data_IF_428113499344
#
_entry.id   IF_428113499344
#
_cell.length_a   1.000
_cell.length_b   1.000
_cell.length_c   1.000
_cell.angle_alpha   90.00
_cell.angle_beta   90.00
_cell.angle_gamma   90.00
#
_symmetry.space_group_name_H-M   'P 1'
#
loop_
_entity.id
_entity.type
_entity.pdbx_description
1 polymer ?
#
# COMPACT_ATOMS: atom_id res chain seq x y z
N UNK A 1 -7.64 -8.12 -2.50
CA UNK A 1 -8.17 -7.46 -1.49
C UNK A 1 -8.89 -8.15 -0.56
N UNK A 2 -9.25 -9.41 -0.38
CA UNK A 2 -9.38 -10.24 1.05
C UNK A 2 -8.58 -10.51 1.62
N UNK A 3 -7.41 -10.79 1.52
CA UNK A 3 -5.87 -11.37 1.75
C UNK A 3 -5.98 -10.05 2.41
N UNK A 4 -5.58 -9.07 2.05
CA UNK A 4 -5.19 -7.16 2.83
C UNK A 4 -6.27 -6.80 4.09
N UNK A 5 -6.88 -7.29 3.56
CA UNK A 5 -8.46 -6.78 4.29
C UNK A 5 -8.24 -7.83 6.16
N UNK A 6 -8.08 -9.26 5.85
CA UNK A 6 -8.23 -10.06 6.78
C UNK A 6 -7.00 -9.72 7.87
N UNK A 7 -5.73 -9.14 6.94
CA UNK A 7 -4.63 -9.11 7.45
C UNK A 7 -4.59 -7.87 8.50
N UNK A 8 -5.45 -6.73 7.92
CA UNK A 8 -5.21 -5.74 8.38
C UNK A 8 -6.56 -5.75 9.75
N UNK A 9 -7.25 -6.78 9.83
CA UNK A 9 -8.09 -7.22 10.66
C UNK A 9 -7.61 -8.35 11.77
N UNK A 10 -7.01 -8.93 11.80
CA UNK A 10 -6.34 -9.49 12.02
C UNK A 10 -5.17 -9.26 13.17
N UNK A 11 -4.42 -8.01 12.86
CA UNK A 11 -3.55 -7.53 13.69
C UNK A 11 -1.94 -7.84 12.12
N UNK A 12 -1.95 -8.32 11.77
CA UNK A 12 -0.31 -8.81 11.00
C UNK A 12 0.03 -6.97 10.14
N UNK A 13 0.93 -7.35 10.36
CA UNK A 13 1.59 -6.05 9.61
C UNK A 13 1.89 -6.12 8.32
N UNK A 14 1.86 -4.77 7.44
CA UNK A 14 2.57 -5.08 6.32
C UNK A 14 3.64 -5.44 5.61
N UNK A 15 4.01 -5.96 4.93
CA UNK A 15 4.88 -6.13 4.21
C UNK A 15 6.14 -5.05 4.43
N UNK A 16 7.36 -4.90 4.78
CA UNK A 16 8.66 -3.81 4.65
C UNK A 16 8.54 -2.52 3.59
N UNK A 17 8.18 -1.44 3.49
CA UNK A 17 8.29 -0.45 2.80
C UNK A 17 9.85 -0.59 1.77
N UNK A 18 10.82 -1.24 2.39
CA UNK A 18 11.96 -1.10 2.23
C UNK A 18 12.24 -2.61 1.16
N UNK A 19 12.47 -2.88 0.25
CA UNK A 19 12.66 -4.24 -0.90
C UNK A 19 13.20 -4.56 -0.30
N UNK A 20 14.85 -4.41 -0.07
CA UNK A 20 15.50 -5.03 0.81
C UNK A 20 14.85 -6.08 1.60
N UNK A 21 14.09 -5.27 2.58
CA UNK A 21 13.49 -6.31 3.47
C UNK A 21 12.66 -7.53 3.09
N UNK A 22 11.94 -7.05 2.01
CA UNK A 22 11.03 -7.82 1.20
C UNK A 22 11.82 -9.22 0.57
N UNK A 23 12.51 -8.87 0.46
CA UNK A 23 13.92 -10.01 -0.76
C UNK A 23 14.50 -10.76 0.79
N UNK A 24 14.65 -10.84 1.77
CA UNK A 24 15.16 -11.30 2.66
C UNK A 24 14.46 -12.14 3.85
N UNK A 25 14.45 -13.36 3.74
CA UNK A 25 13.38 -14.38 4.27
C UNK A 25 13.16 -14.24 5.84
N UNK A 26 14.97 -14.12 6.09
CA UNK A 26 14.88 -14.29 7.96
C UNK A 26 14.54 -13.07 8.59
N UNK A 27 14.60 -12.19 7.95
CA UNK A 27 13.94 -10.80 8.61
C UNK A 27 12.44 -10.73 8.66
N UNK A 28 12.28 -11.59 7.53
CA UNK A 28 10.50 -11.79 6.84
C UNK A 28 9.68 -12.43 8.09
N UNK A 29 10.21 -13.68 8.40
CA UNK A 29 9.91 -14.25 9.47
C UNK A 29 9.68 -13.56 10.84
N UNK A 30 10.86 -13.17 10.88
CA UNK A 30 11.11 -12.19 12.03
C UNK A 30 10.05 -10.96 12.53
N UNK A 31 9.22 -10.78 11.17
CA UNK A 31 7.92 -9.45 11.28
C UNK A 31 7.17 -9.97 11.09
N UNK A 32 6.97 -11.34 10.50
CA UNK A 32 5.64 -12.02 10.24
C UNK A 32 4.94 -12.43 11.68
N UNK A 33 5.65 -12.62 12.52
CA UNK A 33 5.04 -13.32 13.68
C UNK A 33 4.68 -11.92 14.64
N UNK A 34 5.03 -10.88 14.16
CA UNK A 34 4.66 -9.68 14.79
C UNK A 34 3.24 -8.76 14.78
N UNK A 35 2.44 -8.72 16.17
CA UNK A 35 1.11 -8.06 15.48
C UNK A 35 0.99 -6.60 16.25
N UNK A 36 0.01 -5.58 15.60
CA UNK A 36 -0.37 -4.75 15.81
C UNK A 36 -1.49 -5.02 17.04
N UNK A 37 -1.26 -4.29 17.99
CA UNK A 37 -2.28 -4.34 19.13
C UNK A 37 -3.46 -3.31 18.52
N UNK A 38 -3.22 -2.31 17.45
CA UNK A 38 -4.64 -1.33 17.47
C UNK A 38 -5.41 -1.45 16.52
N UNK A 39 -6.72 -1.00 17.08
CA UNK A 39 -7.92 -1.89 16.27
C UNK A 39 -7.36 -0.70 14.82
N UNK A 40 -8.07 -1.82 14.00
CA UNK A 40 -8.10 -1.01 12.33
C UNK A 40 -7.85 0.82 12.24
N UNK A 41 -9.22 1.57 12.97
CA UNK A 41 -9.22 2.44 12.61
C UNK A 41 -8.00 3.26 13.40
N UNK A 42 -7.33 2.92 14.57
CA UNK A 42 -6.00 3.72 15.10
C UNK A 42 -4.92 3.20 14.63
N UNK A 43 -4.94 2.24 13.24
CA UNK A 43 -3.24 1.95 12.88
C UNK A 43 -3.11 3.27 12.22
N UNK A 44 -1.28 3.39 12.17
CA UNK A 44 -1.14 4.49 11.63
C UNK A 44 -1.09 4.24 9.94
N UNK A 45 -1.08 5.60 9.45
CA UNK A 45 -2.06 5.48 8.37
C UNK A 45 -0.81 5.14 6.72
N UNK A 46 0.47 4.78 7.42
CA UNK A 46 1.24 4.08 6.61
C UNK A 46 0.85 2.68 6.09
N UNK A 47 0.27 1.52 6.88
CA UNK A 47 -0.38 0.03 7.34
C UNK A 47 -1.58 0.43 6.21
N UNK A 48 -2.05 1.80 5.64
CA UNK A 48 -3.08 1.55 5.08
C UNK A 48 -2.42 1.58 3.17
N UNK A 49 -1.25 2.01 3.16
CA UNK A 49 -0.43 2.09 1.86
C UNK A 49 -0.62 0.86 0.28
N UNK A 50 -0.70 -0.43 0.81
CA UNK A 50 -1.03 -1.73 0.30
C UNK A 50 -2.86 -1.73 -0.17
N UNK A 51 -3.11 -1.16 1.07
CA UNK A 51 -4.41 -1.08 0.37
C UNK A 51 -5.40 -0.21 -0.01
N UNK A 52 -4.74 1.09 -0.50
CA UNK A 52 -4.84 2.05 -1.01
C UNK A 52 -4.32 1.75 -2.86
N UNK A 53 -3.38 1.06 -2.87
CA UNK A 53 -3.39 0.66 -4.38
C UNK A 53 -4.47 -0.05 -4.49
N UNK A 54 -4.86 -1.61 -4.12
CA UNK A 54 -5.57 -2.19 -4.22
C UNK A 54 -6.95 -2.32 -4.22
N UNK A 55 -7.60 -0.93 -3.96
CA UNK A 55 -8.42 -0.23 -3.88
C UNK A 55 -8.44 0.56 -5.46
N UNK A 56 -7.62 1.19 -5.93
CA UNK A 56 -6.81 2.22 -7.01
C UNK A 56 -7.25 1.22 -7.67
N UNK A 57 -6.83 -0.42 -7.61
CA UNK A 57 -6.87 -1.15 -8.82
C UNK A 57 -8.37 -1.48 -8.98
N UNK A 58 -8.77 -1.98 -8.47
CA UNK A 58 -10.22 -2.74 -7.77
C UNK A 58 -11.64 -1.89 -8.33
N UNK A 59 -10.95 -0.06 -8.41
CA UNK A 59 -12.11 0.74 -9.38
C UNK A 59 -12.41 0.74 -10.32
N UNK A 60 -10.62 0.68 -10.68
CA UNK A 60 -10.21 0.88 -12.45
C UNK A 60 -11.08 -0.34 -12.95
N UNK A 61 -10.64 -1.81 -12.65
CA UNK A 61 -11.23 -2.80 -13.04
C UNK A 61 -12.31 -2.65 -12.90
N UNK A 62 -13.13 -2.60 -11.93
CA UNK A 62 -15.03 -2.55 -12.40
C UNK A 62 -15.28 -2.00 -13.08
N UNK A 63 -14.79 -0.26 -13.25
CA UNK A 63 -15.51 0.49 -14.08
C UNK A 63 -15.27 0.36 -15.46
N UNK A 64 -13.55 -0.43 -15.60
CA UNK A 64 -13.61 -1.11 -17.27
C UNK A 64 -14.60 -2.24 -17.34
N UNK A 65 -14.74 -2.98 -16.58
CA UNK A 65 -15.71 -4.22 -16.64
C UNK A 65 -16.63 -3.60 -17.34
N UNK A 66 -17.57 -2.86 -16.33
CA UNK A 66 -18.69 -1.95 -16.33
C UNK A 66 -18.59 -1.21 -18.34
N UNK A 67 -17.84 -0.70 -18.25
CA UNK A 67 -17.58 -0.04 -19.76
C UNK A 67 -17.89 -0.75 -21.01
N UNK A 68 -16.91 -1.32 -20.75
CA UNK A 68 -16.96 -3.21 -21.60
C UNK A 68 -18.28 -3.28 -21.79
N UNK A 69 -18.93 -4.24 -20.95
CA UNK A 69 -20.28 -4.72 -20.92
C UNK A 69 -21.42 -3.86 -21.21
N UNK A 70 -21.50 -2.57 -21.10
CA UNK A 70 -22.04 -1.27 -21.40
C UNK A 70 -22.17 -1.04 -23.10
N UNK A 71 -21.05 -1.04 -23.43
CA UNK A 71 -20.79 -0.26 -24.67
C UNK A 71 -20.91 -1.92 -25.79
N UNK A 72 -20.66 -3.28 -25.52
CA UNK A 72 -21.43 -4.16 -26.00
C UNK A 72 -22.81 -4.14 -25.99
N UNK A 73 -23.48 -3.52 -25.23
CA UNK A 73 -25.12 -3.25 -25.49
C UNK A 73 -25.44 -5.28 -24.47
N UNK A 74 -24.21 -5.67 -23.57
CA UNK A 74 -24.90 -6.75 -22.83
C UNK A 74 -25.83 -6.67 -21.77
N UNK A 75 -25.57 -5.57 -21.07
CA UNK A 75 -25.98 -4.79 -20.66
C UNK A 75 -26.91 -3.15 -20.61
N UNK A 76 -28.04 -3.10 -19.65
CA UNK A 76 -28.76 -1.86 -19.79
C UNK A 76 -28.12 -1.24 -18.35
N UNK A 77 -27.94 0.28 -18.50
CA UNK A 77 -27.80 1.07 -17.21
C UNK A 77 -28.75 0.82 -16.04
N UNK A 78 -29.77 0.61 -16.34
CA UNK A 78 -30.93 0.24 -15.46
C UNK A 78 -31.20 -1.25 -14.75
N UNK A 79 -29.98 -1.97 -15.54
CA UNK A 79 -29.87 -3.32 -15.14
C UNK A 79 -29.40 -3.53 -13.23
N UNK A 80 -29.65 -4.58 -12.94
CA UNK A 80 -28.94 -4.13 -11.45
C UNK A 80 -27.80 -5.55 -11.38
N UNK A 81 -27.14 -5.78 -10.65
CA UNK A 81 -25.63 -6.47 -10.90
C UNK A 81 -26.07 -7.57 -9.87
N UNK A 82 -26.69 -7.30 -9.02
CA UNK A 82 -27.41 -8.75 -8.16
C UNK A 82 -29.01 -8.69 -8.11
N UNK A 83 -29.79 -10.12 -7.64
CA UNK A 83 -31.26 -9.96 -7.05
C UNK A 83 -31.27 -8.68 -6.00
N UNK A 84 -31.92 -7.94 -5.96
CA UNK A 84 -32.14 -6.90 -4.65
C UNK A 84 -31.09 -5.69 -4.50
N UNK A 85 -30.24 -5.66 -5.66
CA UNK A 85 -28.82 -4.68 -5.70
C UNK A 85 -29.07 -3.39 -6.54
N UNK A 86 -27.69 -2.37 -6.62
CA UNK A 86 -27.63 -1.33 -6.96
C UNK A 86 -27.56 -1.35 -8.67
N UNK A 87 -28.73 -0.80 -9.02
CA UNK A 87 -28.58 -0.58 -10.85
C UNK A 87 -26.53 -0.77 -11.04
N UNK A 88 -26.46 -1.12 -12.66
CA UNK A 88 -25.08 -0.65 -12.88
C UNK A 88 -24.88 1.16 -13.23
N UNK A 89 -25.78 1.85 -13.22
CA UNK A 89 -25.83 3.58 -13.19
C UNK A 89 -24.96 4.26 -12.18
N UNK A 90 -25.83 3.57 -10.53
CA UNK A 90 -25.55 3.84 -9.61
C UNK A 90 -24.28 3.24 -8.66
N UNK A 91 -24.02 1.97 -9.22
CA UNK A 91 -22.59 1.51 -9.03
C UNK A 91 -21.51 2.07 -9.59
N UNK A 92 -22.18 2.43 -11.20
CA UNK A 92 -20.89 3.59 -11.57
C UNK A 92 -20.59 5.24 -10.89
N UNK A 93 -21.64 5.38 -10.64
CA UNK A 93 -21.63 6.81 -9.95
C UNK A 93 -21.00 6.56 -8.36
N UNK A 94 -21.03 5.27 -7.74
CA UNK A 94 -20.58 5.03 -6.47
C UNK A 94 -18.95 4.97 -6.90
N UNK A 95 -18.31 4.46 -8.39
CA UNK A 95 -17.26 4.27 -8.53
C UNK A 95 -16.75 5.50 -8.69
N UNK A 96 -17.14 6.21 -9.36
CA UNK A 96 -16.83 8.10 -9.76
C UNK A 96 -16.51 8.55 -8.10
N UNK A 97 -17.41 8.58 -7.13
CA UNK A 97 -17.07 9.14 -5.79
C UNK A 97 -16.03 8.61 -4.74
N UNK A 98 -16.22 7.28 -5.45
CA UNK A 98 -15.02 6.32 -4.42
C UNK A 98 -13.52 6.62 -4.74
N UNK A 99 -12.97 7.12 -6.68
CA UNK A 99 -12.15 7.32 -7.27
C UNK A 99 -11.99 8.79 -7.09
N UNK A 100 -12.58 9.96 -6.93
CA UNK A 100 -12.65 11.07 -6.23
C UNK A 100 -12.34 11.09 -4.82
N UNK A 101 -12.70 10.52 -4.24
CA UNK A 101 -11.86 10.12 -2.66
C UNK A 101 -10.39 9.93 -2.64
N UNK A 102 -10.26 8.73 -3.64
CA UNK A 102 -9.09 8.27 -3.40
C UNK A 102 -8.23 9.13 -4.44
N UNK A 103 -8.45 10.17 -5.14
CA UNK A 103 -7.15 10.72 -5.73
C UNK A 103 -6.96 12.21 -5.26
N UNK A 104 -8.15 12.29 -3.95
CA UNK A 104 -8.39 13.60 -3.52
C UNK A 104 -7.09 13.79 -2.87
N UNK A 105 -6.11 14.93 -3.81
CA UNK A 105 -4.96 15.63 -3.27
C UNK A 105 -4.35 16.00 -2.05
N UNK A 106 -5.20 16.14 -0.70
CA UNK A 106 -4.58 16.48 0.31
C UNK A 106 -4.91 14.66 1.17
N UNK A 107 -5.85 13.95 0.59
CA UNK A 107 -5.44 12.42 1.06
C UNK A 107 -4.15 12.16 0.82
N UNK A 108 -3.97 12.29 -0.55
CA UNK A 108 -2.92 11.45 -1.14
C UNK A 108 -1.12 11.90 -0.54
N UNK A 109 -1.61 13.34 -0.57
CA UNK A 109 -0.34 13.84 0.23
C UNK A 109 0.18 13.08 1.46
N UNK A 110 -0.86 12.93 2.74
CA UNK A 110 -1.07 12.93 3.98
C UNK A 110 -0.88 11.45 4.03
N UNK A 111 -1.40 10.56 3.08
CA UNK A 111 -0.58 9.30 3.19
C UNK A 111 0.83 9.14 2.35
N UNK A 112 1.27 9.78 1.55
CA UNK A 112 2.99 10.17 0.93
C UNK A 112 3.45 10.30 2.22
N UNK A 113 3.24 11.65 2.81
CA UNK A 113 4.07 12.10 4.26
C UNK A 113 4.10 10.63 4.80
N UNK A 114 3.26 9.94 5.00
CA UNK A 114 3.21 8.80 6.82
C UNK A 114 4.07 7.90 6.04
N UNK A 115 4.02 7.71 4.63
CA UNK A 115 4.94 6.27 4.33
C UNK A 115 6.63 6.80 3.75
N UNK A 116 6.84 8.08 3.58
CA UNK A 116 7.92 8.84 3.59
C UNK A 116 8.35 8.60 5.40
N UNK A 117 7.99 9.07 5.91
CA UNK A 117 8.11 9.09 7.41
C UNK A 117 8.42 7.67 7.91
N UNK A 118 7.59 6.97 7.56
CA UNK A 118 7.77 4.94 8.33
C UNK A 118 8.91 4.97 7.04
N UNK A 119 9.38 5.17 6.30
CA UNK A 119 10.72 4.28 5.59
C UNK A 119 12.07 5.27 6.00
N UNK A 120 12.22 6.61 6.30
CA UNK A 120 12.98 6.94 6.85
C UNK A 120 13.20 6.19 8.58
N UNK A 121 12.20 5.97 9.37
CA UNK A 121 12.11 5.22 10.41
C UNK A 121 12.83 3.72 10.10
N UNK A 122 12.28 3.32 9.43
CA UNK A 122 12.91 1.93 9.36
C UNK A 122 14.33 1.85 8.93
N UNK A 123 14.60 2.74 7.78
CA UNK A 123 16.34 2.90 7.69
C UNK A 123 17.27 3.64 8.70
N UNK A 124 16.42 4.54 9.69
CA UNK A 124 17.47 4.91 10.35
C UNK A 124 17.14 3.45 11.44
N UNK A 125 16.22 3.05 11.70
CA UNK A 125 16.50 1.65 12.55
C UNK A 125 17.60 0.69 12.01
N UNK A 126 17.75 0.52 10.76
CA UNK A 126 18.53 -0.51 9.82
C UNK A 126 20.11 0.02 9.96
N UNK A 127 20.07 1.53 10.19
CA UNK A 127 21.26 2.28 10.60
C UNK A 127 21.85 1.36 11.78
N UNK A 128 20.87 2.11 12.78
CA UNK A 128 21.12 1.89 13.71
C UNK A 128 22.00 -0.32 13.86
N UNK A 129 21.25 -1.18 13.19
CA UNK A 129 21.20 -2.41 13.20
C UNK A 129 22.77 -2.69 12.98
N UNK A 130 23.17 -1.82 12.06
CA UNK A 130 24.76 -2.34 11.08
C UNK A 130 25.68 -1.58 11.95
N UNK A 131 25.51 -0.33 12.82
CA UNK A 131 26.41 0.18 13.61
C UNK A 131 26.35 -1.03 15.25
N UNK A 132 25.24 -1.32 15.64
CA UNK A 132 25.06 -2.24 16.45
C UNK A 132 25.93 -3.93 16.51
N UNK A 133 26.27 -4.17 15.28
CA UNK A 133 27.04 -5.37 15.01
C UNK A 133 28.35 -4.58 13.98
N UNK A 134 29.18 -3.68 14.40
CA UNK A 134 29.89 -3.26 14.25
C UNK A 134 30.50 -3.34 12.67
N UNK A 135 29.52 -3.10 11.64
CA UNK A 135 29.39 -3.15 10.11
C UNK A 135 29.90 -1.71 9.24
N UNK A 136 29.52 -0.40 10.14
CA UNK A 136 29.92 0.58 10.21
C UNK A 136 30.62 1.50 11.41
N UNK A 137 31.20 2.28 11.18
CA UNK A 137 31.90 3.09 12.04
C UNK A 137 30.95 4.46 13.00
N UNK A 138 31.34 5.11 13.70
CA UNK A 138 30.38 5.96 14.60
C UNK A 138 29.98 7.33 13.99
N UNK A 139 31.28 7.41 12.81
CA UNK A 139 31.60 9.18 11.76
C UNK A 139 30.50 8.18 10.40
N UNK A 140 30.57 7.18 9.99
CA UNK A 140 29.62 6.24 9.05
C UNK A 140 27.94 6.70 9.32
N UNK A 141 27.90 6.25 10.76
CA UNK A 141 26.58 6.15 11.08
C UNK A 141 25.95 7.44 11.24
N UNK A 142 26.73 8.48 11.76
CA UNK A 142 26.34 9.67 12.23
C UNK A 142 25.58 10.77 11.02
N UNK A 143 26.40 10.76 9.81
CA UNK A 143 26.64 10.62 8.77
C UNK A 143 25.15 10.33 7.74
N UNK A 144 24.98 8.65 7.56
CA UNK A 144 23.99 8.48 7.25
C UNK A 144 22.87 8.72 7.82
N UNK A 145 22.70 8.95 9.39
CA UNK A 145 21.61 9.72 10.09
C UNK A 145 21.23 11.14 9.42
N UNK A 146 22.39 12.00 9.35
CA UNK A 146 22.13 12.74 8.67
C UNK A 146 21.51 13.35 7.70
N UNK A 147 21.82 12.23 6.44
CA UNK A 147 21.56 12.31 5.43
C UNK A 147 19.98 11.75 5.25
N UNK A 148 19.64 10.81 5.94
CA UNK A 148 18.18 10.78 6.38
C UNK A 148 17.19 11.65 6.63
N UNK A 149 17.75 13.13 7.72
CA UNK A 149 17.21 13.75 8.31
C UNK A 149 17.63 15.17 7.69
N UNK A 150 18.23 15.03 6.72
CA UNK A 150 19.07 16.57 5.58
C UNK A 150 17.51 17.24 5.60
N UNK A 151 17.99 18.51 5.18
CA UNK A 151 16.86 19.34 5.03
C UNK A 151 15.54 19.29 3.73
N UNK A 152 14.79 18.91 4.85
CA UNK A 152 13.56 18.93 3.73
C UNK A 152 12.81 17.73 4.24
N UNK A 153 11.40 17.69 5.29
CA UNK A 153 10.86 16.47 5.47
C UNK A 153 10.99 14.95 4.76
N UNK A 154 11.67 14.61 4.82
CA UNK A 154 12.40 13.27 3.87
C UNK A 154 12.50 13.63 2.51
N UNK A 155 12.97 14.72 1.69
CA UNK A 155 12.89 15.16 0.54
C UNK A 155 13.12 14.04 -0.77
N UNK A 156 14.41 12.97 -0.57
CA UNK A 156 14.94 12.13 -1.29
C UNK A 156 14.15 11.11 -1.13
N UNK A 157 13.46 10.45 -0.26
CA UNK A 157 12.93 8.94 -0.25
C UNK A 157 11.52 8.92 -0.82
N UNK A 158 11.39 7.86 -1.66
CA UNK A 158 10.21 7.81 -2.71
C UNK A 158 9.10 7.71 -1.36
N UNK A 159 8.36 8.40 -1.97
CA UNK A 159 6.81 7.84 -1.21
C UNK A 159 5.62 7.15 -1.92
N UNK A 160 5.07 7.33 -2.13
CA UNK A 160 3.82 6.32 -2.63
C UNK A 160 4.38 6.38 -4.34
N UNK A 161 4.20 5.14 -5.05
CA UNK A 161 4.75 4.82 -5.84
C UNK A 161 3.73 5.85 -6.86
N UNK A 162 3.84 6.06 -7.92
CA UNK A 162 2.97 6.70 -9.11
C UNK A 162 2.41 5.51 -10.00
N UNK A 163 1.10 5.07 -9.54
CA UNK A 163 0.24 4.46 -10.44
C UNK A 163 -0.19 4.66 -11.51
N UNK A 164 -0.27 6.28 -11.73
CA UNK A 164 -1.83 6.40 -12.70
C UNK A 164 -1.80 5.78 -14.07
N UNK A 165 -0.44 5.73 -14.88
CA UNK A 165 -0.55 4.51 -15.68
C UNK A 165 -0.71 3.78 -15.84
N UNK A 166 -0.64 3.04 -14.43
CA UNK A 166 -0.63 1.09 -14.44
C UNK A 166 -1.88 0.86 -14.39
N UNK A 167 -1.99 -0.51 -15.49
CA UNK A 167 -3.36 -1.40 -15.33
C UNK A 167 -3.78 -1.77 -13.88
N UNK A 168 -4.77 -1.76 -13.65
CA UNK A 168 -5.01 -2.76 -12.82
C UNK A 168 -4.30 -4.07 -12.86
N UNK A 169 -3.92 -5.17 -13.52
CA UNK A 169 -3.65 -6.30 -13.09
C UNK A 169 -1.94 -6.04 -12.86
N UNK A 170 -1.62 -5.19 -13.98
CA UNK A 170 0.21 -4.54 -12.96
C UNK A 170 0.04 -4.25 -11.77
N UNK A 171 -0.94 -3.54 -11.08
CA UNK A 171 -1.29 -3.04 -9.68
C UNK A 171 -0.96 -4.23 -8.68
N UNK A 172 -2.06 -5.42 -9.55
CA UNK A 172 -2.10 -6.58 -8.49
C UNK A 172 -0.62 -7.31 -8.63
N UNK A 173 -0.23 -7.65 -10.02
CA UNK A 173 0.25 -8.64 -9.62
C UNK A 173 1.78 -7.72 -9.17
N UNK A 174 2.23 -6.49 -9.21
CA UNK A 174 3.53 -5.72 -8.27
C UNK A 174 2.99 -6.08 -6.45
N UNK A 175 1.61 -6.30 -6.03
CA UNK A 175 1.13 -6.49 -4.93
C UNK A 175 1.61 -8.03 -4.58
N UNK A 176 1.18 -8.76 -5.36
CA UNK A 176 1.51 -10.62 -5.47
C UNK A 176 2.62 -10.78 -4.94
N UNK A 177 3.83 -9.69 -5.97
CA UNK A 177 5.39 -10.08 -5.61
C UNK A 177 5.46 -9.33 -4.59
N UNK A 178 5.22 -8.34 -3.76
CA UNK A 178 5.70 -7.89 -3.08
C UNK A 178 5.01 -8.59 -1.22
N UNK A 179 3.80 -9.67 -1.49
CA UNK A 179 3.52 -10.49 -0.11
C UNK A 179 3.57 -11.73 -0.68
N UNK A 180 4.65 -12.28 -1.92
CA UNK A 180 5.02 -13.47 -2.33
C UNK A 180 5.58 -14.68 -1.22
N UNK A 181 6.53 -13.25 -0.40
CA UNK A 181 7.79 -14.26 0.61
C UNK A 181 6.81 -14.18 1.93
N UNK A 182 6.02 -12.99 2.02
CA UNK A 182 5.35 -12.80 3.24
C UNK A 182 4.57 -14.34 3.53
N UNK A 183 3.78 -14.37 2.43
CA UNK A 183 2.34 -15.40 1.94
C UNK A 183 3.33 -16.88 1.90
N UNK A 184 4.39 -17.06 2.33
CA UNK A 184 5.02 -18.35 1.50
C UNK A 184 5.18 -18.83 3.08
N UNK A 185 5.71 -17.91 4.19
CA UNK A 185 6.15 -18.24 5.68
C UNK A 185 5.33 -18.01 6.50
N UNK A 186 3.81 -17.81 6.42
CA UNK A 186 2.69 -17.37 7.39
C UNK A 186 1.87 -19.11 7.08
#
# INVERSE_FOLDING_TARGET
>A
LKTLHDRLHQGKLSPSPLQAHNSDISKIEATVQQHNTKTVRCRPLEDYEDLYYAAIAKVKDIHSQISLRLANKFNAPTDRIWAGGPSISSLAAALSDFWAVLTEPALVKTLDRAVRRSRVKLLHLAVLDKFSKKEIDEENCTDLIATLYGEGECGNLPGLAWITGWAPSMIGAWLQEKYRLVLLVE
#
